data_IF_574252626420
#
_entry.id   IF_574252626420
#
_cell.length_a   1.000
_cell.length_b   1.000
_cell.length_c   1.000
_cell.angle_alpha   90.00
_cell.angle_beta   90.00
_cell.angle_gamma   90.00
#
_symmetry.space_group_name_H-M   'P 1'
#
loop_
_entity.id
_entity.type
_entity.pdbx_description
1 polymer ?
#
# COMPACT_ATOMS: atom_id res chain seq x y z
N UNK A 1 -53.55 39.68 34.91
CA UNK A 1 -53.05 39.80 33.49
C UNK A 1 -52.07 39.40 33.47
N UNK A 2 -50.95 38.45 33.02
CA UNK A 2 -49.40 38.01 33.36
C UNK A 2 -49.43 37.58 32.04
N UNK A 3 -49.47 38.44 31.07
CA UNK A 3 -48.91 37.41 29.60
C UNK A 3 -47.63 36.74 29.19
N UNK A 4 -47.57 35.62 29.51
CA UNK A 4 -46.69 34.44 28.87
C UNK A 4 -46.57 34.71 27.52
N UNK A 5 -45.67 35.59 26.91
CA UNK A 5 -44.81 35.09 25.47
C UNK A 5 -43.64 34.11 25.53
N UNK A 6 -44.60 33.05 25.02
CA UNK A 6 -43.14 31.82 24.85
C UNK A 6 -43.06 32.29 23.40
N UNK A 7 -41.68 31.97 23.76
CA UNK A 7 -40.36 32.30 22.09
C UNK A 7 -40.19 31.19 21.87
N UNK A 8 -40.54 30.74 20.18
CA UNK A 8 -40.46 29.52 20.09
C UNK A 8 -38.76 29.50 19.19
N UNK A 9 -37.78 28.42 19.59
CA UNK A 9 -36.48 28.40 19.64
C UNK A 9 -36.74 27.61 18.10
N UNK A 10 -36.40 27.85 17.09
CA UNK A 10 -36.29 26.86 16.07
C UNK A 10 -34.40 26.62 16.04
N UNK A 11 -34.73 24.96 16.02
CA UNK A 11 -33.21 24.15 16.01
C UNK A 11 -33.20 24.11 14.67
N UNK A 12 -32.09 25.01 14.18
CA UNK A 12 -31.33 25.30 12.81
C UNK A 12 -30.44 23.64 12.95
N UNK A 13 -30.72 22.89 12.42
CA UNK A 13 -29.80 21.58 12.20
C UNK A 13 -28.84 21.98 10.84
N UNK A 14 -27.71 22.66 11.71
CA UNK A 14 -26.41 23.21 11.10
C UNK A 14 -26.14 21.78 10.57
N UNK A 15 -26.28 21.09 9.27
CA UNK A 15 -25.47 20.07 8.80
C UNK A 15 -23.94 20.75 8.45
N UNK A 16 -23.09 20.15 9.37
CA UNK A 16 -21.45 20.09 9.56
C UNK A 16 -21.33 19.47 7.98
N UNK A 17 -20.58 20.27 6.69
CA UNK A 17 -20.12 19.99 6.06
C UNK A 17 -18.79 20.35 6.37
N UNK A 18 -18.12 19.07 6.92
CA UNK A 18 -17.00 19.07 7.53
C UNK A 18 -16.28 19.91 5.85
N UNK A 19 -15.81 21.68 6.24
CA UNK A 19 -15.02 22.38 5.42
C UNK A 19 -13.37 21.84 5.79
N UNK A 20 -12.95 21.23 4.86
CA UNK A 20 -11.55 20.49 4.53
C UNK A 20 -10.79 21.69 5.11
N UNK A 21 -10.03 21.90 5.76
CA UNK A 21 -9.61 23.11 5.87
C UNK A 21 -8.67 23.57 4.53
N UNK A 22 -9.15 24.39 3.74
CA UNK A 22 -8.04 25.47 3.02
C UNK A 22 -7.17 25.95 3.93
N UNK A 23 -5.73 25.19 3.67
CA UNK A 23 -4.59 25.59 4.35
C UNK A 23 -4.40 26.30 3.09
N UNK A 24 -3.67 28.14 3.51
CA UNK A 24 -3.80 28.61 2.54
C UNK A 24 -1.83 28.74 2.17
N UNK A 25 -1.60 28.71 0.58
CA UNK A 25 -0.16 28.63 -0.32
C UNK A 25 0.70 27.80 -0.44
N UNK A 26 0.45 26.98 -1.34
CA UNK A 26 1.79 26.67 -2.27
C UNK A 26 1.47 26.11 -3.80
N UNK A 27 0.68 26.90 -4.39
CA UNK A 27 0.34 26.43 -6.10
C UNK A 27 1.26 27.01 -6.60
N UNK A 28 2.87 26.48 -6.54
CA UNK A 28 3.65 26.77 -7.22
C UNK A 28 3.87 25.97 -8.84
N UNK A 29 2.73 25.06 -8.77
CA UNK A 29 2.99 24.06 -10.47
C UNK A 29 2.76 25.20 -11.36
N UNK A 30 3.65 24.36 -12.81
CA UNK A 30 3.19 25.85 -13.92
C UNK A 30 2.30 25.54 -14.73
N UNK A 31 2.17 26.65 -15.37
CA UNK A 31 0.85 26.71 -16.11
C UNK A 31 0.49 24.72 -16.77
N UNK A 32 1.39 23.74 -17.23
CA UNK A 32 0.73 22.71 -17.27
C UNK A 32 1.32 21.82 -16.72
N UNK A 33 0.92 22.00 -15.41
CA UNK A 33 0.79 20.70 -14.26
C UNK A 33 -0.34 21.33 -13.38
N UNK A 34 -0.47 20.65 -12.37
CA UNK A 34 -1.18 21.05 -10.89
C UNK A 34 -0.83 20.20 -10.19
N UNK A 35 -0.98 20.44 -8.63
CA UNK A 35 -0.47 19.86 -7.47
C UNK A 35 -1.32 18.99 -6.51
N UNK A 36 -0.75 17.79 -6.70
CA UNK A 36 -0.95 16.42 -6.46
C UNK A 36 -0.72 16.76 -5.04
N UNK A 37 -1.54 16.73 -3.84
CA UNK A 37 -1.14 16.70 -2.41
C UNK A 37 -0.42 15.54 -1.63
N UNK A 38 -1.15 14.48 -2.06
CA UNK A 38 -0.96 13.71 -1.09
C UNK A 38 0.30 12.76 -1.71
N UNK A 39 1.02 13.07 -2.81
CA UNK A 39 2.92 12.90 -2.60
C UNK A 39 2.97 14.22 -3.16
N UNK A 40 2.74 15.29 -2.92
CA UNK A 40 3.55 16.82 -3.12
C UNK A 40 4.36 17.15 -4.08
N UNK A 41 3.48 16.45 -5.00
CA UNK A 41 4.70 16.74 -7.02
C UNK A 41 3.48 17.64 -7.60
N UNK A 42 3.47 18.09 -8.89
CA UNK A 42 3.70 18.35 -9.81
C UNK A 42 2.76 17.50 -10.80
N UNK A 43 1.99 17.26 -10.96
CA UNK A 43 1.24 16.71 -11.99
C UNK A 43 0.83 17.23 -13.39
N UNK A 44 1.73 16.61 -14.85
CA UNK A 44 1.08 17.12 -16.17
C UNK A 44 -0.13 17.18 -17.20
N UNK A 45 -0.44 18.09 -17.03
CA UNK A 45 -2.20 18.16 -17.51
C UNK A 45 -2.81 17.74 -18.42
N UNK A 46 -1.61 16.79 -19.30
CA UNK A 46 -1.49 15.70 -20.41
C UNK A 46 -1.57 14.35 -20.17
N UNK A 47 -1.38 13.81 -19.28
CA UNK A 47 -1.24 12.01 -18.79
C UNK A 47 -0.03 11.65 -19.49
N UNK A 48 0.80 12.52 -19.71
CA UNK A 48 2.30 11.55 -20.60
C UNK A 48 2.89 10.83 -20.33
N UNK A 49 2.55 10.47 -19.37
CA UNK A 49 3.29 9.03 -18.55
C UNK A 49 2.26 8.11 -17.92
N UNK A 50 0.94 8.47 -18.31
CA UNK A 50 -0.06 7.03 -18.84
C UNK A 50 0.78 5.67 -19.22
N UNK A 51 0.12 4.91 -18.72
CA UNK A 51 0.46 3.22 -19.01
C UNK A 51 -0.38 1.75 -18.34
N UNK A 52 -0.61 0.70 -18.75
CA UNK A 52 -1.66 0.07 -17.93
C UNK A 52 -0.56 -0.49 -16.51
N UNK A 53 -1.40 -0.02 -15.41
CA UNK A 53 -1.18 -0.60 -14.30
C UNK A 53 -0.36 -2.15 -13.98
N UNK A 54 0.27 -2.59 -13.58
CA UNK A 54 0.58 -4.40 -13.41
C UNK A 54 -1.04 -4.85 -13.06
N UNK A 55 -0.68 -6.03 -13.35
CA UNK A 55 -1.72 -7.18 -13.15
C UNK A 55 -2.09 -6.82 -11.35
N UNK A 56 -1.62 -7.32 -10.54
CA UNK A 56 -1.96 -6.79 -9.05
C UNK A 56 -2.68 -5.47 -8.76
N UNK A 57 -2.57 -4.52 -9.70
CA UNK A 57 -2.88 -3.44 -9.45
C UNK A 57 -3.74 -2.70 -10.20
N UNK A 58 -5.01 -2.01 -9.86
CA UNK A 58 -6.00 -1.07 -10.45
C UNK A 58 -5.72 0.24 -9.86
N UNK A 59 -6.50 1.28 -10.96
CA UNK A 59 -6.66 2.56 -10.02
C UNK A 59 -7.73 3.62 -10.48
N UNK A 60 -9.07 2.57 -10.69
CA UNK A 60 -10.10 3.06 -10.96
C UNK A 60 -10.82 4.02 -11.50
N UNK A 61 -10.82 5.29 -11.25
CA UNK A 61 -10.89 6.63 -12.35
C UNK A 61 -9.26 7.18 -12.25
N UNK A 62 -8.64 7.15 -11.56
CA UNK A 62 -7.23 7.26 -11.79
C UNK A 62 -6.34 6.80 -12.80
N UNK A 63 -5.24 6.69 -13.27
CA UNK A 63 -4.05 6.07 -13.75
C UNK A 63 -3.08 6.21 -13.08
N UNK A 64 -2.07 4.75 -14.26
CA UNK A 64 -1.18 4.34 -13.82
C UNK A 64 -0.01 5.19 -13.95
N UNK A 65 0.74 5.56 -13.37
CA UNK A 65 2.02 6.75 -13.79
C UNK A 65 2.99 5.71 -13.98
N UNK A 66 3.60 5.19 -15.05
CA UNK A 66 4.91 4.75 -15.66
C UNK A 66 6.15 5.44 -14.81
N UNK A 67 6.23 6.94 -14.79
CA UNK A 67 7.61 7.34 -13.77
C UNK A 67 7.32 7.29 -12.38
N UNK A 68 6.46 7.43 -11.71
CA UNK A 68 5.98 7.31 -10.29
C UNK A 68 5.83 5.80 -10.14
N UNK A 69 5.21 4.90 -11.04
CA UNK A 69 4.77 3.42 -10.19
C UNK A 69 3.89 3.65 -9.21
N UNK A 70 2.72 4.67 -9.10
CA UNK A 70 1.62 4.41 -8.42
C UNK A 70 0.30 5.37 -9.21
N UNK A 71 -0.74 4.84 -8.83
CA UNK A 71 -2.02 5.91 -9.83
C UNK A 71 -2.05 7.39 -8.80
N UNK A 72 -1.97 8.05 -10.10
CA UNK A 72 -2.15 9.56 -10.09
C UNK A 72 -3.54 10.07 -10.78
N UNK A 73 -4.28 10.76 -10.20
CA UNK A 73 -5.58 11.53 -10.74
C UNK A 73 -4.75 12.00 -12.09
N UNK A 74 -5.51 12.70 -13.06
CA UNK A 74 -5.88 13.48 -14.51
C UNK A 74 -5.74 14.47 -14.43
N UNK A 75 -6.81 15.29 -13.21
CA UNK A 75 -7.09 16.45 -13.06
C UNK A 75 -7.01 17.32 -11.81
N UNK A 76 -7.33 18.68 -11.34
CA UNK A 76 -6.65 19.32 -10.32
C UNK A 76 -7.85 18.69 -10.06
N UNK A 77 -8.96 18.66 -9.98
CA UNK A 77 -10.14 18.57 -9.32
C UNK A 77 -10.43 16.88 -8.76
N UNK A 78 -9.43 16.21 -8.09
CA UNK A 78 -9.35 14.73 -8.25
C UNK A 78 -10.41 14.42 -6.98
N UNK A 79 -11.17 13.93 -7.42
CA UNK A 79 -12.00 13.08 -6.36
C UNK A 79 -11.26 11.86 -5.64
N UNK A 80 -11.83 10.67 -5.38
CA UNK A 80 -11.42 9.88 -4.89
C UNK A 80 -11.00 8.75 -5.65
N UNK A 81 -10.28 7.95 -5.96
CA UNK A 81 -9.93 7.12 -6.94
C UNK A 81 -10.83 6.56 -7.45
N UNK A 82 -11.94 5.59 -6.22
CA UNK A 82 -13.17 5.15 -6.72
C UNK A 82 -12.44 3.80 -7.16
N UNK A 83 -12.06 3.00 -6.49
CA UNK A 83 -11.58 1.52 -6.58
C UNK A 83 -12.73 0.93 -7.23
N UNK A 84 -12.72 -0.36 -8.37
CA UNK A 84 -13.59 -1.20 -8.71
C UNK A 84 -14.04 -2.13 -7.43
N UNK A 85 -15.30 -2.78 -7.69
CA UNK A 85 -15.70 -3.73 -6.71
C UNK A 85 -14.59 -4.98 -7.03
N UNK A 86 -14.59 -5.26 -5.35
CA UNK A 86 -13.38 -6.23 -5.04
C UNK A 86 -11.81 -5.86 -5.23
N UNK A 87 -11.55 -4.08 -4.97
CA UNK A 87 -10.42 -3.23 -4.87
C UNK A 87 -11.11 -2.59 -3.61
N UNK A 88 -9.34 -2.61 -2.87
CA UNK A 88 -9.47 -1.30 -2.02
C UNK A 88 -8.73 -0.27 -2.18
N UNK A 89 -8.51 1.09 -1.90
CA UNK A 89 -7.36 1.97 -2.27
C UNK A 89 -6.62 1.58 -0.96
N UNK A 90 -5.51 1.46 -1.47
CA UNK A 90 -3.60 1.50 -0.39
C UNK A 90 -3.03 2.66 -0.66
N UNK A 91 -3.06 3.66 1.02
CA UNK A 91 -2.59 4.23 0.85
C UNK A 91 -0.65 4.08 0.64
N UNK A 92 -0.45 2.99 0.70
CA UNK A 92 1.25 2.90 1.00
C UNK A 92 1.59 2.99 -0.63
N UNK A 93 0.61 1.74 -1.36
CA UNK A 93 0.86 1.75 -2.53
C UNK A 93 0.46 2.61 -3.58
N UNK A 94 -0.74 3.66 -3.32
CA UNK A 94 -0.91 4.70 -4.30
C UNK A 94 -1.92 3.99 -4.65
N UNK A 95 -2.49 2.57 -4.78
CA UNK A 95 -3.18 2.01 -5.82
C UNK A 95 -4.80 1.43 -5.62
N UNK A 96 -5.32 1.02 -6.34
CA UNK A 96 -6.37 -0.16 -6.11
C UNK A 96 -5.51 -1.38 -5.77
N UNK A 97 -5.87 -2.03 -4.94
CA UNK A 97 -4.97 -3.28 -4.72
C UNK A 97 -7.03 -4.24 -4.39
N UNK A 98 -6.57 -5.22 -4.93
CA UNK A 98 -7.49 -6.55 -4.45
C UNK A 98 -7.96 -6.34 -3.38
N UNK A 99 -9.31 -5.87 -2.50
CA UNK A 99 -10.13 -6.22 -1.10
C UNK A 99 -9.42 -7.63 -0.90
N UNK A 100 -9.48 -8.82 -1.86
CA UNK A 100 -9.20 -9.73 -1.48
C UNK A 100 -7.39 -9.91 -1.83
N UNK A 101 -6.74 -9.29 -1.23
CA UNK A 101 -5.69 -9.20 -0.33
C UNK A 101 -5.74 -10.49 0.68
N UNK A 102 -6.24 -11.82 -0.19
CA UNK A 102 -7.15 -12.77 0.12
C UNK A 102 -6.05 -13.09 1.36
N UNK A 103 -6.37 -13.23 2.51
CA UNK A 103 -5.46 -14.47 2.90
C UNK A 103 -6.22 -15.61 2.49
N UNK A 104 -5.22 -16.58 1.44
CA UNK A 104 -5.45 -17.75 1.34
C UNK A 104 -6.01 -18.35 2.34
N UNK A 105 -7.16 -18.65 2.12
CA UNK A 105 -7.59 -19.97 3.45
C UNK A 105 -6.63 -20.56 3.62
N UNK A 106 -5.94 -21.45 4.80
CA UNK A 106 -5.15 -22.36 4.89
C UNK A 106 -5.30 -23.15 3.78
N UNK A 107 -4.40 -23.64 2.58
CA UNK A 107 -4.70 -24.68 1.30
C UNK A 107 -5.50 -24.18 0.39
N UNK A 108 -5.50 -22.61 0.31
CA UNK A 108 -5.89 -22.50 -1.04
C UNK A 108 -4.77 -21.34 -1.84
N UNK A 109 -3.46 -21.69 -1.82
CA UNK A 109 -2.47 -21.29 -2.58
C UNK A 109 -2.67 -21.90 -4.30
N UNK A 110 -2.69 -21.12 -5.04
CA UNK A 110 -1.75 -21.78 -6.44
C UNK A 110 -1.32 -23.14 -6.60
N UNK A 111 -1.30 -24.01 -7.61
CA UNK A 111 -0.56 -25.35 -7.10
C UNK A 111 0.84 -24.84 -7.38
N UNK A 112 1.55 -24.15 -8.05
CA UNK A 112 3.09 -23.80 -7.89
C UNK A 112 3.56 -22.60 -6.75
N UNK A 113 2.43 -22.86 -5.52
CA UNK A 113 2.65 -21.54 -4.39
C UNK A 113 2.43 -22.76 -2.97
N UNK A 114 2.63 -22.05 -1.72
CA UNK A 114 2.29 -22.50 -0.90
C UNK A 114 1.97 -21.45 0.14
N UNK A 115 0.94 -21.62 1.35
CA UNK A 115 0.53 -20.67 2.48
C UNK A 115 1.76 -20.90 3.26
N UNK A 116 2.14 -19.51 3.64
CA UNK A 116 2.93 -19.24 4.75
C UNK A 116 2.20 -18.54 5.97
N UNK A 117 2.39 -19.00 7.16
CA UNK A 117 1.44 -18.62 8.02
C UNK A 117 2.36 -17.47 8.80
N UNK A 118 2.94 -17.07 8.68
CA UNK A 118 3.87 -15.55 9.81
C UNK A 118 3.35 -14.59 9.26
N UNK A 119 3.85 -14.33 7.65
CA UNK A 119 3.18 -13.22 6.71
C UNK A 119 1.60 -13.32 6.21
N UNK A 120 0.93 -14.99 6.75
CA UNK A 120 -0.65 -14.45 6.08
C UNK A 120 -0.28 -14.41 4.60
N UNK A 121 0.47 -15.62 3.62
CA UNK A 121 0.93 -15.03 2.43
C UNK A 121 1.02 -16.16 1.59
N UNK A 122 0.70 -16.33 0.41
CA UNK A 122 1.28 -17.32 -0.39
C UNK A 122 2.41 -17.26 -0.66
N UNK A 123 3.69 -17.72 -0.86
CA UNK A 123 4.94 -17.69 -1.68
C UNK A 123 5.30 -18.91 -2.71
N UNK A 124 5.93 -18.71 -3.60
CA UNK A 124 6.21 -19.49 -4.98
C UNK A 124 7.10 -21.05 -4.21
N UNK A 125 6.78 -22.05 -4.70
CA UNK A 125 7.82 -22.98 -4.17
C UNK A 125 9.43 -23.02 -5.11
N UNK A 126 9.77 -23.05 -4.14
CA UNK A 126 11.42 -22.66 -4.44
C UNK A 126 12.20 -21.15 -4.15
N UNK A 127 10.63 -20.78 -4.12
CA UNK A 127 11.11 -18.60 -3.94
C UNK A 127 10.84 -17.81 -5.50
N UNK A 128 11.23 -16.84 -5.28
CA UNK A 128 11.36 -16.09 -6.50
C UNK A 128 11.62 -16.26 -7.77
N UNK A 129 11.73 -16.03 -9.28
CA UNK A 129 12.37 -16.31 -9.80
C UNK A 129 13.76 -15.45 -10.08
N UNK A 130 13.50 -14.05 -9.16
CA UNK A 130 14.37 -13.40 -9.06
C UNK A 130 14.70 -12.85 -7.94
N UNK A 131 15.39 -13.81 -7.07
CA UNK A 131 14.91 -12.99 -5.40
C UNK A 131 16.32 -12.20 -4.91
N UNK A 132 15.87 -11.03 -3.97
CA UNK A 132 16.92 -9.88 -4.37
C UNK A 132 18.14 -10.56 -3.54
N UNK A 133 19.16 -9.61 -3.18
CA UNK A 133 20.18 -9.95 -2.44
C UNK A 133 19.59 -9.12 -0.91
N UNK A 134 19.66 -9.76 0.28
CA UNK A 134 19.83 -8.62 1.54
C UNK A 134 20.48 -7.57 1.83
N UNK A 135 19.79 -6.43 2.14
CA UNK A 135 20.82 -5.31 2.29
C UNK A 135 22.00 -5.31 3.16
N UNK A 136 22.86 -4.51 3.46
CA UNK A 136 23.39 -4.74 4.65
C UNK A 136 23.93 -5.79 5.54
N UNK A 137 24.77 -6.10 5.20
CA UNK A 137 25.49 -7.85 5.82
C UNK A 137 24.32 -8.82 6.53
N UNK A 138 22.84 -8.65 6.03
CA UNK A 138 21.88 -9.29 6.72
C UNK A 138 21.98 -10.65 5.74
N UNK A 139 21.35 -11.76 6.69
CA UNK A 139 21.28 -12.69 5.58
C UNK A 139 19.95 -13.49 6.28
N UNK A 140 19.47 -14.15 4.85
CA UNK A 140 18.72 -15.72 5.52
C UNK A 140 19.08 -16.50 5.77
N UNK A 141 18.13 -17.29 6.48
CA UNK A 141 18.51 -18.88 6.87
C UNK A 141 18.54 -19.75 5.48
N UNK A 142 19.12 -20.95 5.29
CA UNK A 142 19.70 -22.28 4.21
C UNK A 142 18.34 -22.23 3.64
N UNK A 143 17.19 -22.63 4.19
CA UNK A 143 16.20 -23.37 3.62
C UNK A 143 15.11 -21.81 3.11
N UNK A 144 15.45 -20.82 3.50
CA UNK A 144 14.92 -18.99 3.26
C UNK A 144 15.49 -18.66 1.98
N UNK A 145 14.53 -17.60 1.83
CA UNK A 145 15.57 -16.24 0.42
C UNK A 145 15.39 -14.66 1.15
N UNK A 146 15.75 -14.17 0.37
CA UNK A 146 15.35 -12.65 0.32
C UNK A 146 14.13 -12.61 -0.64
N UNK A 147 13.35 -12.03 0.10
CA UNK A 147 11.92 -11.80 -0.57
C UNK A 147 12.10 -10.60 -1.38
N UNK A 148 11.68 -9.67 -2.37
CA UNK A 148 11.48 -8.62 -2.87
C UNK A 148 10.33 -7.56 -1.78
N UNK A 149 10.21 -8.20 -1.49
CA UNK A 149 9.19 -7.32 -0.05
C UNK A 149 10.21 -6.94 1.35
N UNK A 150 11.41 -7.46 1.02
CA UNK A 150 12.27 -6.57 2.28
C UNK A 150 13.11 -7.53 3.63
N UNK A 151 12.21 -8.74 2.96
CA UNK A 151 12.08 -9.97 4.48
C UNK A 151 12.61 -10.97 3.41
N UNK A 152 13.11 -12.34 4.85
CA UNK A 152 13.71 -13.49 4.52
C UNK A 152 12.16 -14.11 4.32
N UNK A 153 11.82 -14.69 3.22
CA UNK A 153 10.39 -16.03 3.10
C UNK A 153 11.21 -17.35 2.87
N UNK A 154 10.20 -18.45 3.63
CA UNK A 154 10.88 -19.67 3.15
C UNK A 154 10.67 -20.26 1.74
N UNK A 155 11.79 -21.25 1.19
CA UNK A 155 11.32 -21.75 -0.09
C UNK A 155 10.35 -22.69 -0.42
N UNK A 156 9.98 -23.33 1.44
CA UNK A 156 8.76 -24.39 0.74
C UNK A 156 8.17 -24.76 2.37
N UNK A 157 7.23 -25.41 2.00
CA UNK A 157 6.16 -25.08 3.16
C UNK A 157 6.83 -25.95 4.78
N UNK A 158 8.09 -26.68 4.42
CA UNK A 158 8.60 -27.70 5.46
C UNK A 158 9.66 -26.59 5.56
N UNK A 159 9.69 -25.15 6.06
CA UNK A 159 11.03 -24.57 6.54
C UNK A 159 11.57 -24.93 7.47
N UNK A 160 10.74 -25.51 8.50
CA UNK A 160 10.92 -25.31 10.04
C UNK A 160 11.53 -24.42 11.16
N UNK A 161 12.24 -24.37 11.96
CA UNK A 161 12.63 -23.05 12.86
C UNK A 161 13.77 -22.18 11.42
N UNK A 162 13.79 -20.92 11.71
CA UNK A 162 14.82 -20.38 11.08
C UNK A 162 16.35 -20.42 12.08
N UNK A 163 17.30 -20.53 11.12
CA UNK A 163 18.71 -21.61 11.53
C UNK A 163 19.08 -20.45 11.12
N UNK A 164 19.77 -19.37 11.92
CA UNK A 164 21.18 -18.11 11.34
C UNK A 164 22.23 -18.82 11.80
N UNK A 165 23.32 -18.09 10.90
CA UNK A 165 24.87 -18.68 11.57
C UNK A 165 25.16 -18.03 12.72
N UNK A 166 26.02 -18.45 13.53
CA UNK A 166 26.50 -18.44 14.74
C UNK A 166 26.70 -16.51 14.85
N UNK A 167 27.30 -16.12 13.72
CA UNK A 167 27.11 -14.45 14.08
C UNK A 167 26.33 -13.78 14.53
N UNK A 168 25.21 -14.53 13.51
CA UNK A 168 23.57 -13.49 13.48
C UNK A 168 22.38 -14.56 13.98
N UNK A 169 21.71 -13.19 14.65
CA UNK A 169 19.97 -13.83 15.42
C UNK A 169 18.98 -13.44 14.56
N UNK A 170 18.37 -14.08 14.99
CA UNK A 170 16.72 -14.65 13.61
C UNK A 170 15.84 -13.40 14.70
N UNK A 171 15.47 -12.35 13.86
CA UNK A 171 14.37 -10.87 14.21
C UNK A 171 13.60 -11.38 13.60
N UNK A 172 12.09 -11.57 14.35
CA UNK A 172 11.04 -11.89 14.34
C UNK A 172 10.25 -10.81 13.85
N UNK A 173 10.35 -9.67 14.51
CA UNK A 173 10.03 -8.28 13.33
C UNK A 173 9.86 -8.35 11.99
N UNK A 174 11.34 -8.09 11.63
CA UNK A 174 11.67 -8.13 9.77
C UNK A 174 12.25 -9.53 9.48
N UNK A 175 12.13 -10.66 10.34
CA UNK A 175 11.88 -11.83 9.19
C UNK A 175 13.46 -12.42 9.12
N UNK A 176 14.46 -11.55 9.36
CA UNK A 176 16.07 -11.90 9.07
C UNK A 176 17.07 -12.28 9.92
N UNK A 177 17.95 -12.69 9.50
CA UNK A 177 19.18 -13.07 10.38
C UNK A 177 20.27 -11.78 10.28
N UNK A 178 19.79 -10.84 11.21
CA UNK A 178 21.26 -9.57 11.68
C UNK A 178 22.23 -10.09 12.64
N UNK A 179 23.22 -9.41 11.93
CA UNK A 179 24.23 -9.48 13.04
C UNK A 179 24.13 -9.45 14.62
N UNK A 180 24.67 -10.40 14.99
CA UNK A 180 24.14 -10.12 16.99
C UNK A 180 25.00 -9.11 17.32
N UNK A 181 24.19 -8.05 17.64
CA UNK A 181 24.86 -6.49 18.50
C UNK A 181 25.69 -7.70 19.71
N UNK A 182 27.27 -7.27 19.78
CA UNK A 182 28.09 -7.93 20.83
C UNK A 182 28.41 -6.44 21.67
#
# INVERSE_FOLDING_TARGET
>A
MYGLKITAIAAVCASMVVAVPTHKNEDSCGHSSFWYGRKSVCLPNNDKDRCDPPKDRDCGKWYWNKKFKYCVPSSPTYGDAGCSDGWKWDDEDDSCVPTYSRPTPPGQCNSSHFWWKSKSTCLPYGGDSKPSNPPNGWNCPKKWYWHSRGHCAPRKPDYGSPECDRKYGWDNDDLCCKPNRY
#
